data_IF_194784286155
#
_entry.id   IF_194784286155
#
_cell.length_a   1.000
_cell.length_b   1.000
_cell.length_c   1.000
_cell.angle_alpha   90.00
_cell.angle_beta   90.00
_cell.angle_gamma   90.00
#
_symmetry.space_group_name_H-M   'P 1'
#
loop_
_entity.id
_entity.type
_entity.pdbx_description
1 polymer ?
#
# COMPACT_ATOMS: atom_id res chain seq x y z
N UNK A 1 -2.75 -15.15 27.26
CA UNK A 1 -2.74 -15.80 26.03
C UNK A 1 -4.15 -15.21 25.48
N UNK A 2 -3.72 -14.25 23.74
CA UNK A 2 -4.88 -14.32 22.63
C UNK A 2 -3.72 -15.12 21.47
N UNK A 3 -4.87 -15.98 21.66
CA UNK A 3 -4.50 -16.72 19.58
C UNK A 3 -4.86 -16.06 18.80
N UNK A 4 -4.12 -15.78 17.54
CA UNK A 4 -4.28 -14.88 16.12
C UNK A 4 -4.30 -16.34 15.28
N UNK A 5 -5.34 -16.51 14.47
CA UNK A 5 -5.30 -17.29 13.38
C UNK A 5 -3.89 -16.74 12.23
N UNK A 6 -3.42 -17.37 11.42
CA UNK A 6 -2.58 -17.23 10.36
C UNK A 6 -3.56 -16.49 9.15
N UNK A 7 -4.34 -17.20 9.02
CA UNK A 7 -5.56 -16.69 8.07
C UNK A 7 -5.61 -15.36 8.38
N UNK A 8 -6.32 -14.82 9.39
CA UNK A 8 -6.27 -13.42 9.54
C UNK A 8 -5.05 -12.55 8.94
N UNK A 9 -3.64 -13.25 9.16
CA UNK A 9 -2.06 -12.20 8.91
C UNK A 9 -2.74 -12.51 7.72
N UNK A 10 -2.66 -13.39 6.88
CA UNK A 10 -2.50 -13.86 5.36
C UNK A 10 -3.32 -12.56 4.43
N UNK A 11 -4.73 -12.97 5.25
CA UNK A 11 -5.95 -11.67 4.43
C UNK A 11 -5.63 -10.17 4.72
N UNK A 12 -5.12 -9.86 5.72
CA UNK A 12 -4.65 -8.79 6.10
C UNK A 12 -3.48 -7.87 5.54
N UNK A 13 -2.63 -8.95 5.11
CA UNK A 13 -1.30 -8.48 4.96
C UNK A 13 -1.63 -8.35 3.01
N UNK A 14 -2.47 -9.08 2.35
CA UNK A 14 -2.92 -8.98 1.30
C UNK A 14 -3.47 -7.87 0.91
N UNK A 15 -4.21 -7.50 1.90
CA UNK A 15 -5.58 -6.02 1.76
C UNK A 15 -4.49 -5.22 1.90
N UNK A 16 -3.35 -4.75 2.86
CA UNK A 16 -2.29 -3.95 2.92
C UNK A 16 -1.55 -3.90 1.27
N UNK A 17 -0.94 -4.49 1.09
CA UNK A 17 -0.01 -5.03 0.04
C UNK A 17 -0.74 -4.08 -1.32
N UNK A 18 -2.09 -4.44 -1.65
CA UNK A 18 -2.87 -4.22 -2.97
C UNK A 18 -3.30 -2.35 -2.33
N UNK A 19 -3.52 -2.07 -1.31
CA UNK A 19 -4.13 -0.41 -0.79
C UNK A 19 -2.53 0.18 -0.76
N UNK A 20 -1.36 -0.46 -0.13
CA UNK A 20 -0.63 0.59 -0.60
C UNK A 20 0.19 1.01 -1.50
N UNK A 21 -0.16 -0.23 -2.79
CA UNK A 21 0.03 -0.01 -4.10
C UNK A 21 -1.26 0.92 -5.17
N UNK A 22 -2.02 0.67 -4.78
CA UNK A 22 -3.19 1.72 -4.97
C UNK A 22 -3.55 3.07 -4.50
N UNK A 23 -3.15 3.58 -3.55
CA UNK A 23 -3.67 4.57 -2.69
C UNK A 23 -2.53 5.00 -1.81
N UNK A 24 -2.10 6.09 -1.92
CA UNK A 24 -1.04 7.10 -0.83
C UNK A 24 -1.64 7.51 0.21
N UNK A 25 -1.00 7.77 1.18
CA UNK A 25 -2.03 8.21 2.87
C UNK A 25 -2.45 9.55 2.71
N UNK A 26 -3.32 9.95 3.07
CA UNK A 26 -4.44 11.01 2.95
C UNK A 26 -3.45 12.64 2.96
N UNK A 27 -2.35 12.41 3.87
CA UNK A 27 -1.99 13.42 4.19
C UNK A 27 -1.04 14.13 3.13
N UNK A 28 -0.31 12.29 2.34
CA UNK A 28 0.51 12.82 1.58
C UNK A 28 -0.45 13.31 -0.11
N UNK A 29 -1.31 12.80 -0.50
CA UNK A 29 -2.19 13.22 -1.25
C UNK A 29 -2.56 14.68 -0.94
N UNK A 30 -3.08 15.19 0.06
CA UNK A 30 -3.36 16.42 0.65
C UNK A 30 -2.14 17.80 0.07
N UNK A 31 -0.64 16.99 0.40
CA UNK A 31 0.35 17.66 -0.03
C UNK A 31 0.18 17.77 -1.02
N UNK A 32 0.30 16.74 -2.45
CA UNK A 32 0.72 16.89 -3.52
C UNK A 32 -0.41 17.85 -4.21
N UNK A 33 -1.58 17.90 -4.00
CA UNK A 33 -2.55 18.59 -4.43
C UNK A 33 -2.73 20.05 -4.05
N UNK A 34 -1.98 20.35 -2.83
CA UNK A 34 -1.43 21.64 -2.44
C UNK A 34 -0.53 22.18 -2.95
N UNK A 35 0.83 20.91 -3.25
CA UNK A 35 2.03 21.46 -4.07
C UNK A 35 1.94 21.98 -5.60
N UNK A 36 0.81 21.37 -6.41
CA UNK A 36 -0.15 21.62 -7.78
C UNK A 36 -0.40 22.78 -7.70
N UNK A 37 -0.91 23.39 -6.63
CA UNK A 37 -1.69 24.75 -6.44
C UNK A 37 -0.50 25.65 -6.43
N UNK A 38 0.51 25.67 -5.60
CA UNK A 38 1.34 26.72 -5.49
C UNK A 38 2.32 26.64 -5.89
N UNK A 39 2.78 25.69 -6.65
CA UNK A 39 3.95 25.91 -7.51
C UNK A 39 4.21 27.24 -8.55
N UNK A 40 5.32 27.14 -8.69
CA UNK A 40 5.66 28.90 -9.22
C UNK A 40 5.91 28.55 -10.71
N UNK A 41 6.71 27.59 -10.78
CA UNK A 41 7.05 27.06 -12.04
C UNK A 41 5.70 26.56 -12.57
N UNK A 42 5.98 27.08 -14.27
CA UNK A 42 4.60 26.28 -14.88
C UNK A 42 5.14 25.22 -15.43
N UNK A 43 6.27 24.54 -15.26
CA UNK A 43 6.85 23.51 -15.75
C UNK A 43 6.86 22.22 -14.98
N UNK A 44 7.02 22.64 -13.53
CA UNK A 44 6.52 21.77 -12.06
C UNK A 44 5.02 21.91 -11.92
N UNK A 45 4.44 23.10 -12.20
CA UNK A 45 2.97 22.79 -11.70
C UNK A 45 2.79 21.44 -13.12
N UNK A 46 2.91 21.62 -14.29
CA UNK A 46 2.29 20.76 -14.82
C UNK A 46 2.61 19.10 -14.66
N UNK A 47 3.84 18.66 -14.08
CA UNK A 47 4.61 17.71 -14.25
C UNK A 47 3.82 17.11 -12.60
N UNK A 48 3.65 18.04 -11.50
CA UNK A 48 2.74 17.87 -10.31
C UNK A 48 1.46 17.59 -10.50
N UNK A 49 0.97 18.53 -11.55
CA UNK A 49 -0.89 17.74 -11.86
C UNK A 49 -0.70 16.34 -13.03
N UNK A 50 0.20 16.48 -13.58
CA UNK A 50 0.35 14.53 -14.17
C UNK A 50 0.24 13.41 -13.02
N UNK A 51 1.19 13.84 -11.55
CA UNK A 51 0.72 12.65 -10.27
C UNK A 51 -0.78 12.74 -10.01
N UNK A 52 -1.31 14.01 -9.95
CA UNK A 52 -2.60 14.17 -9.17
C UNK A 52 -3.09 13.56 -10.29
N UNK A 53 -3.38 13.66 -11.41
CA UNK A 53 -3.56 12.83 -12.42
C UNK A 53 -3.78 11.55 -12.81
N UNK A 54 -2.25 11.30 -12.71
CA UNK A 54 -2.25 9.25 -12.19
C UNK A 54 -2.99 8.72 -10.89
N UNK A 55 -2.72 9.79 -10.19
CA UNK A 55 -3.95 8.83 -8.87
C UNK A 55 -4.87 8.87 -8.81
N UNK A 56 -5.87 9.72 -9.77
CA UNK A 56 -7.16 9.77 -10.27
C UNK A 56 -7.21 8.35 -11.19
N UNK A 57 -6.69 8.36 -11.91
CA UNK A 57 -6.71 7.16 -13.12
C UNK A 57 -6.25 5.35 -12.31
N UNK A 58 -5.49 6.08 -11.71
CA UNK A 58 -5.06 4.63 -10.82
C UNK A 58 -6.34 4.53 -9.77
N UNK A 59 -7.13 5.01 -8.93
CA UNK A 59 -8.08 4.90 -8.36
C UNK A 59 -9.15 4.82 -9.30
N UNK A 60 -9.31 5.22 -10.63
CA UNK A 60 -10.82 4.43 -10.92
C UNK A 60 -10.61 3.36 -12.21
N UNK A 61 -9.71 2.94 -12.29
CA UNK A 61 -9.41 1.80 -13.24
C UNK A 61 -8.76 1.01 -12.02
N UNK A 62 -8.63 1.11 -10.62
CA UNK A 62 -8.12 0.24 -9.63
C UNK A 62 -6.29 -0.61 -9.89
N UNK A 63 -5.67 0.05 -10.62
CA UNK A 63 -4.46 -0.30 -10.92
C UNK A 63 -3.35 0.41 -10.25
N UNK A 64 -2.18 -0.01 -9.73
CA UNK A 64 -1.22 0.64 -9.20
C UNK A 64 -0.80 2.17 -9.12
N UNK A 65 -0.57 2.67 -8.51
CA UNK A 65 -0.01 4.23 -8.73
C UNK A 65 1.08 4.20 -9.73
N UNK A 66 2.11 3.12 -9.68
CA UNK A 66 3.72 3.24 -9.86
C UNK A 66 4.15 1.83 -10.66
N UNK A 67 4.75 1.55 -11.82
CA UNK A 67 4.94 0.68 -12.11
C UNK A 67 5.83 -0.23 -11.35
N UNK A 68 6.89 0.37 -10.86
CA UNK A 68 7.29 0.06 -9.94
C UNK A 68 6.57 -0.54 -8.49
N UNK A 69 5.92 -1.49 -8.51
CA UNK A 69 5.20 -2.09 -6.57
C UNK A 69 6.28 -2.16 -6.18
N UNK A 70 7.36 -2.22 -6.15
CA UNK A 70 8.52 -2.14 -4.77
C UNK A 70 8.90 -3.39 -3.91
N UNK A 71 9.70 -3.30 -2.93
CA UNK A 71 9.85 -4.76 -2.13
C UNK A 71 8.84 -4.47 -0.52
N UNK A 72 8.16 -5.18 -0.69
CA UNK A 72 7.39 -5.52 0.91
C UNK A 72 8.37 -5.94 2.07
N UNK A 73 8.04 -4.31 3.30
CA UNK A 73 9.43 -4.92 4.38
C UNK A 73 7.89 -4.41 5.55
N UNK A 74 7.67 -5.51 6.49
CA UNK A 74 7.04 -5.35 7.19
C UNK A 74 7.94 -5.55 9.30
N UNK A 75 7.45 -4.19 9.69
CA UNK A 75 7.75 -3.72 10.98
C UNK A 75 6.77 -4.30 11.64
N UNK A 76 7.22 -5.88 12.51
CA UNK A 76 6.26 -6.45 13.22
C UNK A 76 6.42 -5.99 14.93
N UNK A 77 5.48 -5.73 15.67
CA UNK A 77 5.58 -5.67 16.99
C UNK A 77 4.70 -6.78 17.58
N UNK A 78 4.80 -7.97 18.54
CA UNK A 78 3.84 -9.02 18.56
C UNK A 78 4.11 -8.62 20.47
N UNK A 79 2.64 -8.85 20.87
CA UNK A 79 3.04 -9.17 22.48
C UNK A 79 2.95 -10.29 23.05
N UNK A 80 3.81 -10.18 24.09
CA UNK A 80 4.28 -11.48 24.70
C UNK A 80 3.17 -12.79 24.77
N UNK A 81 2.24 -12.13 24.92
CA UNK A 81 0.55 -13.81 25.13
C UNK A 81 0.28 -13.67 24.01
N UNK A 82 0.36 -13.13 22.88
CA UNK A 82 0.35 -13.40 21.57
C UNK A 82 0.63 -14.74 20.76
N UNK A 83 -0.09 -15.49 20.55
CA UNK A 83 0.26 -16.88 19.93
C UNK A 83 -0.32 -16.80 18.59
N UNK A 84 0.05 -17.21 17.79
CA UNK A 84 -0.33 -17.63 16.24
C UNK A 84 -0.68 -19.14 15.96
N UNK A 85 -1.25 -19.66 15.70
CA UNK A 85 -1.55 -20.92 14.98
C UNK A 85 -0.88 -21.61 13.90
N UNK A 86 0.27 -20.93 13.73
CA UNK A 86 0.99 -21.39 12.90
C UNK A 86 2.36 -20.30 12.78
N UNK A 87 2.93 -20.51 11.35
CA UNK A 87 4.27 -19.58 11.55
C UNK A 87 3.57 -18.21 10.95
N UNK A 88 4.24 -17.36 11.31
CA UNK A 88 3.95 -15.88 11.31
C UNK A 88 4.69 -15.56 9.39
N UNK A 89 5.82 -15.93 9.91
CA UNK A 89 6.64 -15.24 8.63
C UNK A 89 6.27 -15.98 7.75
N UNK A 90 5.62 -16.69 7.22
CA UNK A 90 5.66 -17.89 6.18
C UNK A 90 3.98 -17.14 5.71
N UNK A 91 2.59 -16.81 6.65
CA UNK A 91 1.52 -16.23 6.87
C UNK A 91 2.06 -14.80 6.14
N UNK A 92 2.79 -13.93 6.39
CA UNK A 92 2.97 -12.52 5.93
C UNK A 92 3.73 -13.01 4.12
N UNK A 93 4.64 -13.70 4.08
CA UNK A 93 4.68 -14.30 2.94
C UNK A 93 3.56 -14.36 1.91
N UNK A 94 3.06 -15.04 2.38
CA UNK A 94 1.89 -15.94 1.50
C UNK A 94 1.02 -14.82 1.65
N UNK A 95 0.38 -13.78 2.67
CA UNK A 95 -0.20 -12.75 2.37
C UNK A 95 -0.04 -11.38 0.89
N UNK A 96 1.58 -11.45 1.19
CA UNK A 96 2.19 -10.47 -0.12
C UNK A 96 2.12 -11.18 -1.35
N UNK A 97 2.35 -12.50 -1.15
CA UNK A 97 2.08 -13.40 -2.20
C UNK A 97 1.04 -12.94 -3.05
N UNK A 98 -0.29 -13.60 -2.64
CA UNK A 98 -2.00 -13.38 -2.88
C UNK A 98 -1.92 -11.88 -3.37
N UNK A 99 -1.65 -10.62 -2.39
CA UNK A 99 -1.36 -9.94 -2.86
C UNK A 99 -1.14 -9.07 -4.03
N UNK A 100 0.35 -9.26 -4.30
CA UNK A 100 0.92 -8.86 -5.71
C UNK A 100 0.41 -9.49 -7.00
N UNK A 101 -0.26 -11.38 -6.41
CA UNK A 101 -0.90 -11.96 -7.90
C UNK A 101 -2.19 -11.60 -7.59
N UNK A 102 -2.91 -11.49 -6.54
CA UNK A 102 -4.37 -10.77 -7.02
C UNK A 102 -4.67 -9.44 -6.86
N UNK A 103 -3.54 -8.51 -7.00
CA UNK A 103 -3.75 -7.04 -7.39
C UNK A 103 -3.44 -6.32 -8.41
N UNK A 104 -2.57 -7.33 -9.17
CA UNK A 104 -2.12 -7.13 -10.15
C UNK A 104 -0.26 -6.07 -10.03
N UNK A 105 0.16 -6.42 -8.92
CA UNK A 105 1.17 -5.53 -8.19
C UNK A 105 2.48 -6.52 -9.03
#
# INVERSE_FOLDING_TARGET
>A
MREIKTETIIEEVKKLCIKANLYLADDMKQRIDQAEKNEKSALGRQVIGQLVENMKVADENKIPICQDTGMAVFFIKVGQEVHFDGNLTEAINEGVRRGYTDGYL
#
